data_IF_373566559924
#
_entry.id   IF_373566559924
#
_cell.length_a   1.000
_cell.length_b   1.000
_cell.length_c   1.000
_cell.angle_alpha   90.00
_cell.angle_beta   90.00
_cell.angle_gamma   90.00
#
_symmetry.space_group_name_H-M   'P 1'
#
loop_
_entity.id
_entity.type
_entity.pdbx_description
1 polymer ?
#
# COMPACT_ATOMS: atom_id res chain seq x y z
N UNK A 1 34.15 49.60 7.46
CA UNK A 1 32.98 48.64 6.98
C UNK A 1 33.29 46.97 6.89
N UNK A 2 32.67 46.40 7.36
CA UNK A 2 33.11 45.16 7.57
C UNK A 2 31.98 44.31 6.48
N UNK A 3 32.18 43.66 5.54
CA UNK A 3 31.29 42.95 4.84
C UNK A 3 30.84 41.26 5.10
N UNK A 4 29.70 41.56 5.73
CA UNK A 4 28.44 39.99 5.99
C UNK A 4 28.88 38.93 4.61
N UNK A 5 29.69 37.87 4.37
CA UNK A 5 29.22 36.94 3.65
C UNK A 5 28.13 36.31 4.24
N UNK A 6 27.48 36.07 3.59
CA UNK A 6 26.19 35.27 3.59
C UNK A 6 26.44 34.29 2.57
N UNK A 7 26.63 33.34 3.57
CA UNK A 7 26.67 31.69 2.99
C UNK A 7 25.47 31.29 2.55
N UNK A 8 24.33 30.88 1.71
CA UNK A 8 23.70 30.65 0.99
C UNK A 8 23.85 28.86 0.83
N UNK A 9 23.67 28.14 2.28
CA UNK A 9 23.42 26.27 1.83
C UNK A 9 22.67 26.26 1.24
N UNK A 10 23.13 25.90 -0.05
CA UNK A 10 21.96 25.27 -0.80
C UNK A 10 22.01 23.32 -0.52
N UNK A 11 20.83 23.42 0.28
CA UNK A 11 20.32 21.82 0.55
C UNK A 11 19.58 21.21 -0.58
N UNK A 12 20.49 20.51 -1.48
CA UNK A 12 20.39 19.88 -2.42
C UNK A 12 19.31 18.58 -1.80
N UNK A 13 18.16 18.92 -2.24
CA UNK A 13 17.32 17.43 -1.98
C UNK A 13 17.52 16.34 -3.18
N UNK A 14 18.38 15.49 -2.77
CA UNK A 14 18.98 13.61 -3.16
C UNK A 14 17.72 13.45 -2.85
N UNK A 15 16.68 13.45 -3.50
CA UNK A 15 15.57 12.68 -4.12
C UNK A 15 15.93 11.48 -4.36
N UNK A 16 16.69 10.70 -3.56
CA UNK A 16 16.73 8.94 -3.88
C UNK A 16 15.04 8.40 -3.98
N UNK A 17 15.00 8.67 -5.41
CA UNK A 17 13.93 7.61 -6.32
C UNK A 17 14.16 6.31 -5.73
N UNK A 18 14.18 5.57 -4.79
CA UNK A 18 13.90 4.43 -4.33
C UNK A 18 13.00 3.65 -5.38
N UNK A 19 13.10 3.20 -6.40
CA UNK A 19 11.87 2.44 -6.83
C UNK A 19 11.63 0.96 -6.08
N UNK A 20 10.67 1.65 -5.21
CA UNK A 20 10.64 0.53 -4.64
C UNK A 20 9.68 -0.85 -5.28
N UNK A 21 10.51 -1.76 -5.04
CA UNK A 21 10.15 -3.46 -6.35
C UNK A 21 8.22 -3.35 -5.78
N UNK A 22 7.91 -2.56 -7.26
CA UNK A 22 6.06 -2.45 -6.83
C UNK A 22 5.58 -3.88 -6.44
N UNK A 23 6.19 -5.11 -7.04
CA UNK A 23 5.93 -6.45 -6.64
C UNK A 23 7.23 -7.57 -5.28
N UNK A 24 5.82 -7.49 -4.71
CA UNK A 24 6.89 -8.63 -3.64
C UNK A 24 5.99 -10.15 -3.60
N UNK A 25 6.73 -11.03 -3.21
CA UNK A 25 6.45 -12.58 -2.93
C UNK A 25 6.10 -12.35 -1.40
N UNK A 26 4.90 -13.32 -0.90
CA UNK A 26 4.49 -13.04 0.11
C UNK A 26 3.92 -14.99 0.26
N UNK A 27 4.31 -14.66 1.24
CA UNK A 27 3.94 -16.71 2.01
C UNK A 27 3.13 -16.87 3.16
N UNK A 28 2.16 -17.41 3.11
CA UNK A 28 1.67 -17.62 4.30
C UNK A 28 0.98 -19.41 4.40
N UNK A 29 1.03 -19.73 5.55
CA UNK A 29 0.55 -21.08 6.40
C UNK A 29 -0.50 -20.81 6.93
N UNK A 30 -1.23 -22.26 7.06
CA UNK A 30 -2.48 -22.22 7.92
C UNK A 30 -2.88 -23.83 7.53
N UNK A 31 -3.61 -24.46 8.61
CA UNK A 31 -4.19 -25.34 9.18
C UNK A 31 -5.30 -26.04 7.91
N UNK A 32 -5.89 -25.18 6.80
CA UNK A 32 -6.32 -25.16 5.79
C UNK A 32 -5.92 -24.68 4.95
N UNK A 33 -5.96 -25.01 3.20
CA UNK A 33 -5.98 -24.07 2.10
C UNK A 33 -6.74 -22.78 2.22
N UNK A 34 -7.77 -22.42 2.74
CA UNK A 34 -8.58 -21.48 3.35
C UNK A 34 -8.29 -20.58 3.98
N UNK A 35 -7.45 -21.37 5.20
CA UNK A 35 -6.84 -19.94 6.02
C UNK A 35 -5.78 -19.38 5.69
N UNK A 36 -4.74 -19.93 4.80
CA UNK A 36 -3.61 -19.88 4.44
C UNK A 36 -3.90 -18.56 3.23
N UNK A 37 -4.99 -18.63 2.38
CA UNK A 37 -5.55 -17.94 1.14
C UNK A 37 -6.13 -16.76 2.13
N UNK A 38 -6.73 -16.58 2.72
CA UNK A 38 -7.46 -15.77 3.76
C UNK A 38 -6.58 -14.85 3.66
N UNK A 39 -5.10 -15.30 4.69
CA UNK A 39 -4.00 -14.67 5.15
C UNK A 39 -3.65 -13.82 4.09
N UNK A 40 -3.17 -14.04 2.94
CA UNK A 40 -2.85 -13.43 2.11
C UNK A 40 -3.94 -12.43 1.25
N UNK A 41 -5.25 -12.43 1.24
CA UNK A 41 -5.83 -11.54 0.46
C UNK A 41 -5.74 -10.18 1.95
N UNK A 42 -6.19 -10.90 3.39
CA UNK A 42 -6.32 -9.91 4.44
C UNK A 42 -4.89 -8.85 4.41
N UNK A 43 -3.76 -9.52 4.44
CA UNK A 43 -2.34 -9.17 4.28
C UNK A 43 -2.18 -7.71 3.37
N UNK A 44 -2.73 -8.13 1.59
CA UNK A 44 -2.67 -7.03 0.63
C UNK A 44 -3.79 -6.50 1.00
N UNK A 45 -5.26 -6.48 1.68
CA UNK A 45 -5.94 -5.26 1.60
C UNK A 45 -5.39 -4.47 2.94
N UNK A 46 -5.04 -4.41 4.27
CA UNK A 46 -4.06 -3.62 5.21
C UNK A 46 -3.50 -3.16 4.30
N UNK A 47 -2.58 -3.75 3.28
CA UNK A 47 -1.25 -2.78 3.29
C UNK A 47 -0.75 -2.31 1.87
N UNK A 48 -2.16 -2.52 1.56
CA UNK A 48 -2.27 -1.76 -0.26
C UNK A 48 -1.76 -2.38 -1.02
N UNK A 49 -2.21 -3.77 -1.30
CA UNK A 49 -1.73 -4.41 -2.30
C UNK A 49 -2.73 -4.79 -3.20
N UNK A 50 -2.33 -5.93 -4.40
CA UNK A 50 -3.26 -5.94 -5.36
C UNK A 50 -2.25 -7.71 -5.55
N UNK A 51 -3.28 -8.52 -5.09
CA UNK A 51 -2.60 -10.18 -5.41
C UNK A 51 -2.79 -10.67 -6.77
N UNK A 52 -1.88 -11.10 -7.73
CA UNK A 52 -1.62 -11.28 -8.81
C UNK A 52 -1.72 -12.42 -9.12
N UNK A 53 -1.42 -13.21 -8.23
CA UNK A 53 -1.38 -14.95 -7.77
C UNK A 53 -1.24 -15.34 -6.78
N UNK A 54 -1.77 -16.56 -6.59
CA UNK A 54 -1.81 -17.85 -4.99
C UNK A 54 -1.62 -18.70 -6.04
N UNK A 55 -0.35 -19.79 -5.34
CA UNK A 55 -0.09 -21.30 -5.31
C UNK A 55 -0.31 -21.66 -4.11
N UNK A 56 -0.91 -22.76 -4.18
CA UNK A 56 -0.82 -23.07 -2.69
C UNK A 56 -0.67 -24.90 -3.08
N UNK A 57 0.46 -25.09 -2.17
CA UNK A 57 0.41 -26.41 -1.91
C UNK A 57 0.69 -27.23 -0.55
N UNK A 58 0.76 -28.25 -0.05
CA UNK A 58 0.46 -29.17 0.71
C UNK A 58 2.09 -29.20 1.72
N UNK A 59 2.43 -28.52 2.73
CA UNK A 59 3.52 -28.48 3.15
C UNK A 59 3.82 -29.74 4.29
N UNK A 60 5.52 -30.13 3.92
CA UNK A 60 5.46 -31.37 4.82
C UNK A 60 5.95 -31.48 5.82
N UNK A 61 6.55 -29.74 6.01
CA UNK A 61 7.21 -29.78 7.54
C UNK A 61 6.44 -28.14 7.84
N UNK A 62 5.53 -28.32 8.67
CA UNK A 62 5.05 -27.23 9.98
C UNK A 62 3.43 -27.51 9.56
N UNK A 63 2.22 -26.34 9.24
CA UNK A 63 0.75 -26.36 9.00
C UNK A 63 1.25 -26.76 7.68
N UNK A 64 -0.31 -27.89 7.13
CA UNK A 64 -0.21 -28.26 5.98
C UNK A 64 -0.26 -27.75 5.23
N UNK A 65 -0.71 -26.27 5.07
CA UNK A 65 -0.87 -25.71 3.30
C UNK A 65 0.01 -24.31 4.10
N UNK A 66 1.05 -24.41 2.66
CA UNK A 66 1.76 -23.17 2.52
C UNK A 66 0.92 -22.40 1.49
N UNK A 67 1.00 -20.94 0.92
CA UNK A 67 0.46 -20.29 -0.09
C UNK A 67 1.48 -19.16 -0.34
N UNK A 68 2.05 -19.29 -1.80
CA UNK A 68 2.56 -18.17 -2.34
C UNK A 68 2.04 -17.12 -3.18
N UNK A 69 2.09 -15.86 -2.81
CA UNK A 69 1.80 -14.89 -3.78
C UNK A 69 2.69 -14.46 -4.26
N UNK A 70 1.89 -13.49 -5.01
CA UNK A 70 2.81 -12.31 -5.65
C UNK A 70 1.80 -10.88 -5.62
N UNK A 71 2.40 -10.07 -4.96
CA UNK A 71 1.61 -9.01 -4.27
C UNK A 71 2.50 -7.65 -5.02
N UNK A 72 1.12 -6.80 -5.72
CA UNK A 72 1.63 -5.69 -6.46
C UNK A 72 0.68 -4.63 -5.32
N UNK A 73 1.88 -3.45 -5.36
CA UNK A 73 1.72 -2.38 -4.43
C UNK A 73 0.64 -0.99 -5.26
N UNK A 74 -0.46 -0.85 -4.68
CA UNK A 74 -1.58 -0.34 -5.27
C UNK A 74 -1.00 1.16 -5.46
N UNK A 75 -1.60 1.52 -6.78
CA UNK A 75 -0.64 2.68 -7.52
C UNK A 75 -1.87 4.30 -6.22
N UNK A 76 -0.90 5.14 -5.68
CA UNK A 76 -1.52 5.89 -4.79
C UNK A 76 -1.59 7.21 -6.16
N UNK A 77 -1.08 7.00 -6.85
CA UNK A 77 -1.27 8.04 -7.79
C UNK A 77 -2.42 7.33 -8.80
N UNK A 78 -3.25 8.67 -8.97
CA UNK A 78 -4.61 8.21 -9.60
C UNK A 78 -4.35 8.47 -11.16
N UNK A 79 -4.89 7.95 -12.37
CA UNK A 79 -4.19 7.82 -12.92
C UNK A 79 -4.21 9.04 -14.11
N UNK A 80 -3.29 9.32 -14.90
CA UNK A 80 -3.00 10.74 -15.34
C UNK A 80 -4.39 11.02 -16.42
N UNK A 81 -4.64 12.16 -15.87
CA UNK A 81 -6.38 12.90 -17.02
C UNK A 81 -7.41 12.57 -15.66
N UNK A 82 -7.25 12.44 -14.79
CA UNK A 82 -8.39 12.26 -13.54
C UNK A 82 -7.95 13.44 -12.59
N UNK A 83 -8.89 14.44 -13.17
CA UNK A 83 -9.41 15.91 -12.14
C UNK A 83 -9.83 14.98 -10.65
N UNK A 84 -9.61 14.89 -9.62
CA UNK A 84 -9.80 14.38 -8.59
C UNK A 84 -10.44 16.13 -7.97
N UNK A 85 -11.62 16.02 -8.11
CA UNK A 85 -12.10 17.69 -7.82
C UNK A 85 -12.67 17.46 -5.97
N UNK A 86 -11.55 17.74 -5.66
CA UNK A 86 -12.13 17.82 -4.21
C UNK A 86 -12.67 19.08 -3.70
N UNK A 87 -13.85 19.22 -3.03
CA UNK A 87 -14.75 20.25 -2.64
C UNK A 87 -13.66 20.50 -0.76
N UNK A 88 -13.64 21.67 -0.42
CA UNK A 88 -12.98 22.01 0.60
C UNK A 88 -14.18 22.17 1.28
N UNK A 89 -15.41 21.62 1.24
CA UNK A 89 -17.09 21.88 1.80
C UNK A 89 -16.90 20.35 2.56
N UNK A 90 -16.92 18.76 1.63
CA UNK A 90 -17.39 17.59 2.22
C UNK A 90 -17.11 17.31 3.60
N UNK A 91 -16.74 18.68 4.60
CA UNK A 91 -16.26 18.38 5.74
C UNK A 91 -17.93 18.22 7.16
N UNK A 92 -18.80 18.65 6.08
CA UNK A 92 -20.09 19.31 7.04
C UNK A 92 -21.09 18.55 6.18
N UNK A 93 -21.22 17.08 6.26
CA UNK A 93 -22.53 16.25 5.95
C UNK A 93 -22.60 15.32 6.65
N UNK A 94 -22.05 14.72 8.05
CA UNK A 94 -22.47 13.50 8.76
C UNK A 94 -23.21 14.27 10.07
N UNK A 95 -24.56 15.20 9.45
CA UNK A 95 -25.64 15.17 10.59
C UNK A 95 -26.72 14.66 10.06
N UNK A 96 -27.35 12.95 10.53
CA UNK A 96 -28.23 12.83 10.13
C UNK A 96 -29.43 13.69 10.82
N UNK A 97 -30.13 14.12 9.67
CA UNK A 97 -31.92 14.41 9.63
C UNK A 97 -32.75 13.90 10.23
N UNK A 98 -32.86 13.70 11.65
CA UNK A 98 -33.96 13.37 11.95
C UNK A 98 -35.42 14.10 11.46
N UNK A 99 -36.27 13.60 10.82
CA UNK A 99 -37.39 14.46 10.70
C UNK A 99 -38.80 13.51 10.88
N UNK A 100 -39.51 13.86 11.61
CA UNK A 100 -40.69 13.60 12.06
C UNK A 100 -40.63 12.73 13.34
#
# INVERSE_FOLDING_TARGET
MKKLKKVILATALIGSCQVLASNITYSSYGGTKAQAQSAIYNYASRNNYNVLSINCYNSQIGPPWECDSRLRKKSTTPPSGKVIKTSAWDTVKRMPQKTQ
#
